data_IF_656526505948
#
_entry.id   IF_656526505948
#
_cell.length_a   1.000
_cell.length_b   1.000
_cell.length_c   1.000
_cell.angle_alpha   90.00
_cell.angle_beta   90.00
_cell.angle_gamma   90.00
#
_symmetry.space_group_name_H-M   'P 1'
#
loop_
_entity.id
_entity.type
_entity.pdbx_description
1 polymer ?
#
# COMPACT_ATOMS: atom_id res chain seq x y z
N UNK A 1 9.25 21.60 4.64
CA UNK A 1 9.42 20.20 4.12
C UNK A 1 8.49 19.16 4.39
N UNK A 2 7.76 18.70 3.14
CA UNK A 2 6.84 17.64 3.19
C UNK A 2 7.25 16.27 2.04
N UNK A 3 7.06 14.94 2.43
CA UNK A 3 7.19 13.76 2.15
C UNK A 3 6.81 13.01 1.81
N UNK A 4 6.32 12.48 0.61
CA UNK A 4 5.49 11.53 0.13
C UNK A 4 6.18 10.10 -0.19
N UNK A 5 6.06 8.93 0.07
CA UNK A 5 6.42 8.00 0.43
C UNK A 5 5.48 6.97 -0.26
N UNK A 6 5.65 6.96 -1.76
CA UNK A 6 4.73 5.55 -2.10
C UNK A 6 5.16 4.11 -2.57
N UNK A 7 4.68 3.41 -2.24
CA UNK A 7 5.04 1.87 -2.30
C UNK A 7 3.74 0.56 -3.39
N UNK A 8 4.09 0.89 -4.43
CA UNK A 8 3.15 -0.09 -5.01
C UNK A 8 3.29 -1.39 -5.05
N UNK A 9 2.82 -2.53 -4.36
CA UNK A 9 3.23 -4.01 -4.27
C UNK A 9 2.73 -4.57 -5.74
N UNK A 10 4.23 -5.84 -6.21
CA UNK A 10 4.01 -6.43 -7.39
C UNK A 10 4.26 -5.90 -8.29
N UNK A 11 4.96 -4.21 -8.34
CA UNK A 11 4.73 -3.62 -9.44
C UNK A 11 6.12 -3.61 -9.70
N UNK A 12 5.66 -4.50 -11.44
CA UNK A 12 7.02 -4.43 -12.25
C UNK A 12 7.33 -3.48 -13.10
N UNK A 13 8.70 -3.23 -13.33
CA UNK A 13 8.89 -2.03 -14.00
C UNK A 13 8.79 -1.31 -15.37
N UNK A 14 8.80 -2.84 -16.24
CA UNK A 14 8.41 -2.96 -17.69
C UNK A 14 6.78 -2.34 -17.76
N UNK A 15 6.00 -2.34 -16.73
CA UNK A 15 4.84 -1.66 -16.45
C UNK A 15 4.67 0.27 -17.02
N UNK A 16 6.10 0.44 -16.50
CA UNK A 16 6.28 1.74 -16.95
C UNK A 16 6.44 1.99 -18.45
N UNK A 17 5.74 3.28 -19.10
CA UNK A 17 5.60 3.94 -20.15
C UNK A 17 7.69 4.67 -20.15
N UNK A 18 7.86 5.09 -19.33
CA UNK A 18 9.35 5.60 -19.71
C UNK A 18 10.49 4.37 -19.77
N UNK A 19 10.30 3.52 -18.79
CA UNK A 19 10.94 2.18 -19.42
C UNK A 19 10.83 1.32 -20.39
N UNK A 20 9.88 1.95 -21.85
CA UNK A 20 10.16 1.40 -23.04
C UNK A 20 8.72 0.65 -22.94
N UNK A 21 7.21 0.80 -21.92
CA UNK A 21 6.30 0.24 -22.48
C UNK A 21 5.30 0.97 -23.08
N UNK A 22 4.95 0.08 -24.44
CA UNK A 22 4.26 0.82 -25.55
C UNK A 22 2.68 0.76 -25.58
N UNK A 23 2.29 -0.11 -24.84
CA UNK A 23 1.24 -0.34 -24.46
C UNK A 23 0.27 0.18 -23.18
N UNK A 24 0.98 0.03 -22.13
CA UNK A 24 0.54 0.39 -20.86
C UNK A 24 0.47 2.00 -20.82
N UNK A 25 0.01 3.14 -20.78
CA UNK A 25 0.06 4.66 -20.42
C UNK A 25 0.23 4.88 -18.66
N UNK A 26 0.87 5.59 -18.49
CA UNK A 26 1.03 5.64 -17.00
C UNK A 26 2.02 7.37 -17.31
N UNK A 27 1.13 8.22 -17.69
CA UNK A 27 1.80 9.22 -18.08
C UNK A 27 2.20 10.51 -16.82
N UNK A 28 1.56 10.16 -15.89
CA UNK A 28 1.83 10.98 -14.27
C UNK A 28 3.15 10.29 -14.07
N UNK A 29 2.93 9.12 -14.10
CA UNK A 29 4.72 8.44 -13.56
C UNK A 29 5.66 8.76 -14.39
N UNK A 30 5.30 9.03 -15.49
CA UNK A 30 6.05 9.28 -16.79
C UNK A 30 6.31 10.67 -16.69
N UNK A 31 5.69 11.59 -16.00
CA UNK A 31 5.95 12.92 -15.91
C UNK A 31 6.95 12.88 -14.83
N UNK A 32 6.87 12.17 -13.42
CA UNK A 32 7.36 12.10 -12.45
C UNK A 32 8.69 11.94 -12.87
N UNK A 33 8.46 10.69 -13.34
CA UNK A 33 10.33 10.29 -13.82
C UNK A 33 10.87 11.29 -14.55
N UNK A 34 10.74 12.41 -15.20
CA UNK A 34 11.17 13.54 -16.36
C UNK A 34 11.03 14.61 -15.44
N UNK A 35 10.19 15.02 -14.40
CA UNK A 35 10.54 15.89 -13.35
C UNK A 35 11.52 15.88 -12.08
N UNK A 36 11.59 14.71 -11.80
CA UNK A 36 13.03 14.04 -10.90
C UNK A 36 14.24 13.40 -11.35
N UNK A 37 13.97 11.90 -11.07
CA UNK A 37 15.19 11.03 -11.03
C UNK A 37 14.92 9.70 -10.95
N UNK A 38 15.03 8.97 -12.11
CA UNK A 38 14.86 7.35 -11.98
C UNK A 38 16.08 6.44 -11.67
N UNK A 39 15.41 5.38 -11.42
CA UNK A 39 16.55 4.68 -10.49
C UNK A 39 16.37 3.27 -12.13
N UNK A 40 16.98 3.02 -12.79
CA UNK A 40 16.60 1.79 -13.49
C UNK A 40 17.09 0.45 -12.87
N UNK A 41 18.53 0.34 -11.71
CA UNK A 41 18.65 -0.52 -11.35
C UNK A 41 18.31 -0.70 -9.78
N UNK A 42 17.09 -0.24 -9.35
CA UNK A 42 16.76 -0.46 -8.45
C UNK A 42 16.46 -2.21 -8.18
N UNK A 43 17.00 -2.92 -7.31
CA UNK A 43 16.41 -4.57 -6.43
C UNK A 43 16.08 -3.76 -5.37
N UNK A 44 15.17 -5.22 -5.12
CA UNK A 44 14.59 -5.29 -3.88
C UNK A 44 15.76 -5.94 -3.05
N UNK A 45 15.57 -5.94 -1.19
CA UNK A 45 16.56 -6.79 -1.03
C UNK A 45 16.24 -8.35 -0.44
N UNK A 46 14.73 -8.67 -0.22
CA UNK A 46 14.24 -9.19 -0.08
C UNK A 46 12.68 -9.46 -0.61
N UNK A 47 12.05 -10.97 -1.01
CA UNK A 47 10.66 -11.23 -1.63
C UNK A 47 10.50 -12.57 -0.32
N UNK A 48 9.28 -12.88 0.01
CA UNK A 48 8.20 -11.90 -0.23
C UNK A 48 8.07 -10.56 0.11
N UNK A 49 6.87 -9.94 -0.38
CA UNK A 49 6.36 -8.67 0.37
C UNK A 49 6.91 -8.06 1.55
N UNK A 50 6.56 -8.91 2.51
CA UNK A 50 6.79 -8.62 4.46
C UNK A 50 8.13 -8.40 4.58
N UNK A 51 9.24 -9.13 4.38
CA UNK A 51 10.37 -9.13 3.67
C UNK A 51 10.89 -7.73 3.46
N UNK A 52 10.71 -7.45 1.66
CA UNK A 52 11.11 -6.63 1.50
C UNK A 52 10.71 -5.03 2.07
N UNK A 53 9.25 -5.40 2.59
CA UNK A 53 9.09 -3.60 3.30
C UNK A 53 9.99 -3.32 4.39
N UNK A 54 9.81 -4.44 5.13
CA UNK A 54 11.09 -4.51 6.46
C UNK A 54 12.20 -3.88 6.06
N UNK A 55 13.32 -4.54 5.24
CA UNK A 55 14.40 -3.92 4.60
C UNK A 55 14.20 -2.58 3.76
N UNK A 56 12.76 -2.05 3.58
CA UNK A 56 12.68 -0.99 3.35
C UNK A 56 12.38 -0.24 4.20
N UNK A 57 11.41 -0.40 5.47
CA UNK A 57 11.56 0.46 6.30
C UNK A 57 12.23 0.98 7.07
N UNK A 58 13.38 -0.03 7.28
CA UNK A 58 14.53 -0.66 8.43
C UNK A 58 15.96 0.03 7.73
N UNK A 59 16.06 0.25 6.33
CA UNK A 59 16.99 0.20 5.50
C UNK A 59 18.25 -0.77 6.04
N UNK A 60 18.00 -2.14 6.29
CA UNK A 60 18.44 -3.05 6.86
C UNK A 60 18.55 -3.80 5.50
N UNK A 61 19.31 -5.09 5.46
CA UNK A 61 19.66 -6.21 5.19
C UNK A 61 18.58 -7.54 5.50
N UNK A 62 18.12 -7.87 4.69
CA UNK A 62 17.86 -9.31 5.27
C UNK A 62 18.09 -10.12 6.36
N UNK A 63 19.18 -10.54 6.35
CA UNK A 63 20.09 -11.01 7.13
C UNK A 63 20.18 -10.35 8.80
N UNK A 64 19.94 -8.74 8.56
CA UNK A 64 20.09 -7.96 9.64
C UNK A 64 18.50 -7.74 10.89
N UNK A 65 17.78 -7.78 9.62
CA UNK A 65 16.41 -8.08 10.08
C UNK A 65 15.62 -9.02 10.18
N UNK A 66 16.08 -10.19 9.77
CA UNK A 66 15.67 -11.53 10.41
C UNK A 66 14.22 -11.60 9.98
N UNK A 67 13.36 -10.71 9.59
CA UNK A 67 11.89 -11.02 9.03
C UNK A 67 12.06 -11.59 7.59
N UNK A 68 12.36 -13.10 7.16
CA UNK A 68 12.34 -13.89 5.81
C UNK A 68 11.48 -14.08 5.82
N UNK A 69 10.18 -14.23 6.27
CA UNK A 69 9.12 -14.12 5.16
C UNK A 69 7.94 -13.47 6.02
N UNK A 70 7.04 -13.40 4.92
CA UNK A 70 5.47 -12.70 5.26
C UNK A 70 5.44 -13.60 7.21
N UNK A 71 4.48 -12.62 7.70
CA UNK A 71 4.40 -13.23 9.28
C UNK A 71 5.62 -13.63 10.00
N UNK A 72 6.92 -13.36 9.78
CA UNK A 72 7.26 -13.47 10.22
C UNK A 72 8.56 -12.00 11.17
N UNK A 73 8.50 -12.11 13.02
CA UNK A 73 8.61 -10.74 13.57
C UNK A 73 9.40 -9.91 12.76
N UNK A 74 9.15 -8.51 12.93
CA UNK A 74 10.26 -7.72 13.34
C UNK A 74 10.70 -7.05 14.48
N UNK A 75 11.33 -7.56 15.16
CA UNK A 75 12.36 -7.30 16.33
C UNK A 75 12.53 -5.83 16.95
N UNK A 76 13.18 -5.23 16.28
CA UNK A 76 13.21 -4.30 16.41
C UNK A 76 12.67 -2.95 15.39
N UNK A 77 11.08 -3.38 16.04
CA UNK A 77 10.47 -2.33 15.06
C UNK A 77 10.38 -1.19 15.71
N UNK A 78 11.10 -0.66 16.41
CA UNK A 78 11.65 0.81 17.28
C UNK A 78 12.41 1.89 16.75
N UNK A 79 13.30 0.59 15.55
CA UNK A 79 14.72 1.13 14.57
C UNK A 79 13.83 1.42 13.61
N UNK A 80 13.08 1.51 13.05
CA UNK A 80 12.52 1.39 11.74
C UNK A 80 12.50 3.43 11.35
N UNK A 81 12.22 3.45 10.10
CA UNK A 81 12.44 4.97 9.82
C UNK A 81 10.77 5.51 10.22
N UNK A 82 9.33 4.97 10.24
CA UNK A 82 8.52 5.74 11.13
C UNK A 82 8.98 6.26 12.61
N UNK A 83 9.36 5.09 13.23
CA UNK A 83 9.93 5.58 14.84
C UNK A 83 11.06 6.70 14.88
N UNK A 84 11.58 6.77 13.57
CA UNK A 84 12.65 7.63 13.62
C UNK A 84 12.61 9.25 13.68
N UNK A 85 11.49 8.90 12.22
CA UNK A 85 10.39 10.00 11.98
C UNK A 85 9.99 10.87 13.01
N UNK A 86 9.07 9.79 13.74
CA UNK A 86 8.27 10.21 15.07
C UNK A 86 9.31 11.09 16.57
N UNK A 87 10.31 9.84 16.40
CA UNK A 87 11.48 10.57 17.62
C UNK A 87 11.95 12.40 17.22
N UNK A 88 12.12 11.95 16.28
CA UNK A 88 12.74 13.45 15.60
C UNK A 88 11.61 14.68 15.17
N UNK A 89 9.83 14.66 15.80
CA UNK A 89 9.56 15.12 16.00
C UNK A 89 8.27 15.30 15.06
N UNK A 90 8.37 14.77 13.63
CA UNK A 90 7.72 14.19 12.81
C UNK A 90 6.50 13.54 13.17
N UNK A 91 5.20 13.28 12.32
CA UNK A 91 4.21 12.55 12.64
C UNK A 91 3.97 12.10 11.04
N UNK A 92 4.65 10.76 10.76
CA UNK A 92 4.12 9.90 9.68
C UNK A 92 3.24 9.33 9.99
N UNK A 93 1.99 9.54 8.76
CA UNK A 93 1.08 8.96 8.64
C UNK A 93 1.31 7.53 7.36
N UNK A 94 0.28 6.61 7.71
CA UNK A 94 0.09 5.54 6.80
C UNK A 94 -1.19 5.36 5.91
N UNK A 95 -1.29 5.27 4.71
CA UNK A 95 -2.00 4.75 3.75
C UNK A 95 -1.92 3.82 3.24
N UNK A 96 -2.98 2.41 3.85
CA UNK A 96 -2.64 1.38 2.78
C UNK A 96 -2.29 0.26 3.86
N UNK A 97 -1.36 -0.34 3.84
CA UNK A 97 -0.56 -1.46 4.52
C UNK A 97 1.21 -1.66 4.50
N UNK A 98 1.65 -2.49 5.74
CA UNK A 98 3.22 -1.93 5.44
C UNK A 98 4.25 -3.88 5.95
N UNK A 99 2.30 -4.67 6.29
CA UNK A 99 3.28 -6.38 6.20
C UNK A 99 4.07 -6.62 7.62
N UNK A 100 3.69 -5.53 8.57
CA UNK A 100 4.52 -5.83 10.05
C UNK A 100 4.16 -6.74 11.02
N UNK A 101 4.95 -7.61 10.91
CA UNK A 101 4.31 -8.84 12.17
C UNK A 101 4.75 -8.43 13.41
N UNK A 102 4.85 -7.95 14.63
CA UNK A 102 5.22 -7.80 16.19
C UNK A 102 5.70 -9.10 16.60
N UNK A 103 6.64 -9.00 17.11
CA UNK A 103 7.39 -9.58 18.30
C UNK A 103 6.42 -10.31 19.19
N UNK A 104 5.60 -11.42 19.30
CA UNK A 104 5.08 -11.48 20.33
C UNK A 104 5.46 -11.48 21.62
N UNK A 105 7.03 -11.54 22.21
CA UNK A 105 7.60 -10.98 23.04
C UNK A 105 7.22 -9.69 23.73
N UNK A 106 6.92 -8.73 23.10
CA UNK A 106 6.74 -6.90 23.33
C UNK A 106 4.91 -7.28 22.94
N UNK A 107 3.80 -7.87 23.00
CA UNK A 107 2.47 -8.25 23.05
C UNK A 107 2.22 -8.37 24.58
N UNK A 108 0.76 -7.62 25.55
CA UNK A 108 0.41 -7.73 26.42
C UNK A 108 -0.24 -9.12 26.54
N UNK A 109 -0.46 -9.67 27.89
CA UNK A 109 -0.97 -11.23 27.94
C UNK A 109 -2.39 -11.43 27.44
N UNK A 110 -2.80 -11.93 26.28
CA UNK A 110 -4.26 -12.13 26.12
C UNK A 110 -4.68 -10.96 24.94
N UNK A 111 -3.24 -10.93 24.27
CA UNK A 111 -3.32 -10.36 22.77
C UNK A 111 -3.89 -11.27 21.95
N UNK A 112 -4.59 -11.48 21.11
CA UNK A 112 -4.98 -11.86 19.85
C UNK A 112 -4.27 -12.44 18.79
N UNK A 113 -3.20 -11.47 18.88
CA UNK A 113 -1.76 -11.74 17.94
C UNK A 113 -1.06 -12.84 18.22
N UNK A 114 -1.18 -13.19 19.75
CA UNK A 114 -0.30 -14.19 20.12
C UNK A 114 -0.97 -15.43 19.42
N UNK A 115 -2.53 -15.71 19.25
CA UNK A 115 -2.89 -16.71 19.27
C UNK A 115 -3.66 -16.74 17.16
N UNK A 116 -3.02 -15.58 16.33
CA UNK A 116 -3.67 -15.18 14.95
C UNK A 116 -2.84 -14.54 13.94
N UNK A 117 -2.31 -14.70 12.98
CA UNK A 117 -1.63 -14.21 12.32
C UNK A 117 -2.44 -13.03 11.51
N UNK A 118 -1.93 -11.78 11.51
CA UNK A 118 -2.71 -10.56 11.08
C UNK A 118 -1.87 -9.51 10.25
N UNK A 119 -2.37 -9.10 9.03
CA UNK A 119 -1.59 -8.24 8.48
C UNK A 119 -2.09 -6.64 8.57
N UNK A 120 -3.11 -6.83 10.11
CA UNK A 120 -3.50 -5.72 10.48
C UNK A 120 -2.89 -4.91 11.65
N UNK A 121 -1.65 -5.02 11.14
CA UNK A 121 -0.55 -4.42 12.15
C UNK A 121 -0.05 -3.03 11.55
N UNK A 122 0.17 -2.08 12.41
CA UNK A 122 1.00 -0.69 12.28
C UNK A 122 1.95 -0.93 12.61
N UNK A 123 3.61 -0.21 11.87
CA UNK A 123 4.47 -0.34 12.38
C UNK A 123 4.93 0.63 13.08
N UNK A 124 5.83 0.78 14.28
CA UNK A 124 5.93 1.76 15.16
C UNK A 124 6.55 2.98 14.60
N UNK A 125 5.94 4.04 15.41
CA UNK A 125 5.86 5.34 15.00
C UNK A 125 4.97 5.83 13.98
N UNK A 126 4.22 5.16 12.51
CA UNK A 126 2.90 5.43 11.95
C UNK A 126 1.76 5.47 12.54
N UNK A 127 1.50 7.11 12.38
CA UNK A 127 0.24 7.09 12.76
C UNK A 127 -1.01 6.46 11.43
N UNK A 128 -1.50 5.68 11.78
CA UNK A 128 -2.85 4.62 11.06
C UNK A 128 -3.72 5.34 10.33
N UNK A 129 -3.32 6.51 9.10
CA UNK A 129 -4.47 7.13 8.26
C UNK A 129 -5.61 6.70 8.12
N UNK A 130 -5.60 5.63 7.14
CA UNK A 130 -6.60 4.25 6.77
C UNK A 130 -5.56 3.28 6.54
N UNK A 131 -6.61 2.19 6.87
CA UNK A 131 -5.60 0.97 6.46
C UNK A 131 -6.62 0.48 5.32
N UNK A 132 -5.81 -0.04 4.26
CA UNK A 132 -6.41 -1.31 3.67
C UNK A 132 -5.46 -2.03 2.98
N UNK A 133 -6.50 -3.34 2.45
CA UNK A 133 -5.43 -4.50 1.99
C UNK A 133 -6.30 -5.58 0.94
N UNK A 134 -6.80 -6.24 1.37
CA UNK A 134 -7.55 -7.46 0.82
C UNK A 134 -8.91 -6.93 0.94
N UNK A 135 -9.48 -7.06 2.06
CA UNK A 135 -10.94 -6.56 2.25
C UNK A 135 -11.30 -5.22 3.03
N UNK A 136 -11.71 -4.39 2.40
CA UNK A 136 -11.66 -2.99 3.10
C UNK A 136 -13.70 -2.55 2.87
N UNK A 137 -13.81 -2.89 4.13
CA UNK A 137 -15.36 -2.97 4.67
C UNK A 137 -15.63 -1.28 3.92
N UNK A 138 -14.98 -0.41 4.56
CA UNK A 138 -14.90 0.91 4.10
C UNK A 138 -14.78 1.09 2.87
N UNK A 139 -14.52 0.45 2.04
CA UNK A 139 -14.70 0.69 0.64
C UNK A 139 -15.57 -0.01 -0.27
N UNK A 140 -16.12 -0.85 0.72
CA UNK A 140 -17.49 -2.04 0.19
C UNK A 140 -18.38 -1.00 0.49
N UNK A 141 -18.70 -0.30 1.83
CA UNK A 141 -19.62 0.60 1.88
C UNK A 141 -20.01 1.50 0.74
N UNK A 142 -19.06 2.42 0.60
CA UNK A 142 -18.50 3.62 -0.40
C UNK A 142 -18.98 3.11 -1.84
N UNK A 143 -19.20 1.64 -2.24
CA UNK A 143 -19.81 1.30 -3.40
C UNK A 143 -20.88 0.95 -3.21
N UNK A 144 -21.32 0.46 -2.30
CA UNK A 144 -22.69 0.35 -1.86
C UNK A 144 -23.57 1.70 -2.18
N UNK A 145 -23.10 2.95 -1.40
CA UNK A 145 -23.67 4.14 -1.16
C UNK A 145 -23.95 4.64 -2.82
N UNK A 146 -22.83 4.36 -3.89
CA UNK A 146 -22.85 4.34 -5.36
C UNK A 146 -24.08 3.77 -6.07
N UNK A 147 -24.42 3.01 -5.18
CA UNK A 147 -25.71 2.09 -5.90
C UNK A 147 -25.02 0.66 -7.04
N UNK A 148 -23.36 0.18 -6.52
CA UNK A 148 -23.48 -0.61 -7.15
C UNK A 148 -24.19 -2.04 -5.90
N UNK A 149 -24.32 -3.18 -6.55
CA UNK A 149 -25.16 -3.98 -6.28
C UNK A 149 -23.70 -5.07 -5.14
N UNK A 150 -24.81 -5.78 -4.38
CA UNK A 150 -24.19 -6.32 -3.12
C UNK A 150 -22.99 -7.35 -3.37
N UNK A 151 -23.65 -8.09 -5.21
CA UNK A 151 -22.23 -9.24 -5.55
C UNK A 151 -21.44 -8.96 -6.13
N UNK A 152 -21.13 -7.49 -6.25
CA UNK A 152 -19.86 -6.70 -6.40
C UNK A 152 -19.30 -6.77 -4.99
N UNK A 153 -19.48 -6.40 -3.83
CA UNK A 153 -18.68 -6.06 -3.22
C UNK A 153 -17.87 -6.93 -2.05
N UNK A 154 -17.05 -7.54 -3.03
CA UNK A 154 -16.33 -8.57 -2.03
C UNK A 154 -15.01 -8.85 -2.56
N UNK A 155 -13.93 -9.03 -2.00
CA UNK A 155 -11.90 -8.69 -2.92
C UNK A 155 -12.38 -9.85 -4.31
N UNK A 156 -13.13 -10.80 -3.84
CA UNK A 156 -12.77 -11.91 -5.18
C UNK A 156 -13.59 -11.34 -6.30
N UNK A 157 -15.03 -10.62 -6.55
CA UNK A 157 -16.03 -9.69 -6.89
C UNK A 157 -15.47 -9.06 -7.72
N UNK A 158 -14.61 -8.16 -7.18
CA UNK A 158 -14.03 -6.59 -7.84
C UNK A 158 -12.93 -6.46 -8.60
N UNK A 159 -12.33 -7.91 -8.67
CA UNK A 159 -10.98 -8.37 -9.22
C UNK A 159 -11.46 -9.09 -10.73
N UNK A 160 -12.32 -9.73 -10.40
CA UNK A 160 -13.67 -10.25 -11.44
C UNK A 160 -13.71 -9.48 -12.87
N UNK A 161 -12.83 -9.89 -14.36
CA UNK A 161 -13.02 -9.25 -15.01
C UNK A 161 -14.89 -8.92 -15.44
N UNK A 162 -15.51 -7.88 -16.41
CA UNK A 162 -16.58 -7.90 -16.65
C UNK A 162 -16.73 -9.20 -18.19
N UNK A 163 -16.80 -9.98 -17.91
CA UNK A 163 -17.01 -11.07 -18.75
C UNK A 163 -18.62 -11.42 -19.56
N UNK A 164 -18.45 -11.86 -20.69
CA UNK A 164 -19.51 -11.71 -21.35
C UNK A 164 -20.19 -13.18 -21.41
N UNK A 165 -21.51 -13.51 -21.12
CA UNK A 165 -22.29 -14.30 -20.54
C UNK A 165 -21.54 -15.47 -21.59
N UNK A 166 -21.71 -15.16 -22.74
CA UNK A 166 -20.86 -16.51 -23.56
C UNK A 166 -19.65 -16.80 -23.88
N UNK A 167 -18.88 -15.99 -22.74
CA UNK A 167 -17.74 -16.48 -22.87
C UNK A 167 -16.94 -15.07 -22.97
N UNK A 168 -15.02 -15.43 -22.81
CA UNK A 168 -14.35 -14.32 -23.50
C UNK A 168 -14.08 -14.50 -25.11
N UNK A 169 -14.69 -15.41 -25.53
CA UNK A 169 -14.36 -15.90 -26.78
C UNK A 169 -12.52 -16.43 -27.04
N UNK A 170 -12.30 -15.47 -28.20
CA UNK A 170 -10.67 -15.67 -28.15
C UNK A 170 -9.43 -15.05 -27.48
N UNK A 171 -10.12 -14.53 -26.29
CA UNK A 171 -9.47 -13.26 -25.40
C UNK A 171 -9.39 -14.26 -24.24
N UNK A 172 -8.33 -13.49 -23.47
CA UNK A 172 -8.15 -13.99 -22.34
C UNK A 172 -9.31 -12.94 -21.61
N UNK A 173 -9.62 -13.60 -20.36
CA UNK A 173 -10.68 -12.75 -19.28
C UNK A 173 -10.25 -11.34 -18.92
N UNK A 174 -9.10 -11.25 -19.01
CA UNK A 174 -8.48 -9.71 -18.11
C UNK A 174 -8.60 -8.78 -19.72
N UNK A 175 -8.88 -8.73 -20.78
CA UNK A 175 -9.23 -8.28 -21.78
C UNK A 175 -10.18 -7.23 -21.08
N UNK A 176 -11.19 -7.91 -20.99
CA UNK A 176 -12.91 -6.90 -20.14
C UNK A 176 -12.31 -6.28 -18.99
N UNK A 177 -13.32 -5.04 -19.33
CA UNK A 177 -12.69 -4.44 -17.98
C UNK A 177 -13.57 -4.69 -16.71
N UNK A 178 -13.07 -3.56 -15.54
CA UNK A 178 -13.80 -4.35 -14.41
C UNK A 178 -15.40 -3.40 -14.21
N UNK A 179 -16.05 -4.19 -13.39
CA UNK A 179 -17.58 -4.48 -13.28
C UNK A 179 -17.86 -2.63 -12.88
N UNK A 180 -16.75 -2.19 -12.53
CA UNK A 180 -17.25 -0.78 -11.87
C UNK A 180 -16.49 0.22 -12.49
N UNK A 181 -16.73 1.52 -12.53
CA UNK A 181 -15.76 2.81 -13.28
C UNK A 181 -14.82 3.03 -12.73
N UNK A 182 -13.64 3.59 -13.65
CA UNK A 182 -12.03 3.60 -13.18
C UNK A 182 -12.79 4.56 -11.92
N UNK A 183 -12.97 6.21 -11.53
CA UNK A 183 -13.26 6.39 -11.14
C UNK A 183 -13.24 6.08 -9.35
N UNK A 184 -14.17 4.72 -9.35
CA UNK A 184 -14.72 4.06 -8.10
C UNK A 184 -13.63 3.08 -8.24
N UNK A 185 -12.72 2.73 -8.54
CA UNK A 185 -11.35 1.78 -8.16
C UNK A 185 -11.33 1.56 -6.70
N UNK A 186 -10.92 0.60 -6.43
CA UNK A 186 -9.93 0.55 -4.78
C UNK A 186 -8.90 1.86 -4.35
N UNK A 187 -8.19 1.80 -6.08
CA UNK A 187 -6.77 2.60 -6.21
C UNK A 187 -7.20 4.02 -5.83
N UNK A 188 -8.47 4.22 -6.41
CA UNK A 188 -8.74 5.86 -7.01
C UNK A 188 -9.49 6.07 -4.96
N UNK A 189 -10.11 5.07 -4.90
CA UNK A 189 -10.67 5.63 -3.13
C UNK A 189 -9.46 5.67 -1.97
N UNK A 190 -8.18 5.14 -2.38
CA UNK A 190 -7.11 5.09 -1.37
C UNK A 190 -6.32 6.07 -1.53
N UNK A 191 -6.40 6.35 -2.82
CA UNK A 191 -5.65 7.92 -3.19
C UNK A 191 -6.45 9.50 -2.97
N UNK A 192 -7.87 9.32 -2.68
CA UNK A 192 -8.72 10.13 -2.42
C UNK A 192 -8.43 9.95 -0.85
N UNK A 193 -8.16 9.58 0.08
CA UNK A 193 -7.80 9.50 1.49
C UNK A 193 -6.93 9.66 1.61
N UNK A 194 -5.47 9.46 0.88
CA UNK A 194 -4.15 10.17 1.00
C UNK A 194 -4.48 11.58 0.85
N UNK A 195 -5.10 11.84 -0.80
CA UNK A 195 -5.04 13.29 -0.75
C UNK A 195 -5.84 14.03 0.62
N UNK A 196 -6.92 13.49 1.00
CA UNK A 196 -7.57 14.16 1.84
C UNK A 196 -6.89 14.59 3.10
N UNK A 197 -5.83 13.68 3.63
CA UNK A 197 -4.84 13.66 4.48
C UNK A 197 -3.86 14.91 4.28
N UNK A 198 -3.20 14.90 3.45
CA UNK A 198 -2.43 15.82 2.66
C UNK A 198 -3.21 17.44 2.95
N UNK A 199 -4.30 17.73 2.72
CA UNK A 199 -5.07 18.65 2.60
C UNK A 199 -4.98 19.07 4.13
N UNK A 200 -5.70 18.47 4.69
CA UNK A 200 -6.01 18.57 6.32
C UNK A 200 -4.43 18.94 6.78
N UNK A 201 -3.33 18.04 6.67
CA UNK A 201 -2.44 18.55 7.22
C UNK A 201 -1.53 19.79 6.98
N UNK A 202 -1.74 19.94 5.70
CA UNK A 202 -1.44 21.05 4.89
C UNK A 202 -2.10 22.55 5.62
N UNK A 203 -3.42 22.75 5.38
CA UNK A 203 -4.00 23.41 6.33
C UNK A 203 -3.55 23.75 7.77
N UNK A 204 -3.01 22.66 8.71
CA UNK A 204 -2.10 22.63 9.78
C UNK A 204 -1.39 23.84 9.98
N UNK A 205 -0.98 24.55 11.11
CA UNK A 205 0.53 25.69 10.65
C UNK A 205 1.09 24.44 11.89
N UNK A 206 1.73 23.26 11.96
CA UNK A 206 2.90 22.54 12.18
C UNK A 206 4.05 23.11 11.99
N UNK A 207 4.90 23.12 13.45
CA UNK A 207 5.84 23.88 12.74
C UNK A 207 7.14 23.09 12.17
N UNK A 208 7.00 21.65 11.28
CA UNK A 208 6.96 20.63 10.51
C UNK A 208 6.54 20.25 9.70
N UNK A 209 6.76 19.92 8.41
CA UNK A 209 6.09 19.44 7.30
C UNK A 209 5.09 18.29 7.72
N UNK A 210 4.82 17.85 6.45
CA UNK A 210 3.87 15.96 6.87
C UNK A 210 4.83 15.69 6.01
N UNK A 211 4.48 13.92 7.02
CA UNK A 211 4.95 12.82 6.02
C UNK A 211 4.00 11.59 5.86
N UNK A 212 3.67 11.23 4.64
CA UNK A 212 2.74 10.12 4.48
C UNK A 212 3.51 8.84 3.86
N UNK A 213 3.20 8.03 4.08
CA UNK A 213 3.48 6.70 2.95
C UNK A 213 2.34 5.56 2.85
#
# INVERSE_FOLDING_TARGET
MNVLLILADQFRVDCLGHMGNDVIRTPNLDRLAAEGASFTRGFNQAAPCGPSRMCIYTSRYMCSTRAVNNFTPLRDAHEALPQHLHDAGWNPGLVGYNDYTPDPGILEEGDERHERLTYDNCLPGFERVYYHEYDSEEYFDWLRDKGYDESLLSHSAIHEPDVPADGPGPHLPQHFPAKYRAEHSECAYVTDRAIDYVRERSSQQADRGWVLS
#
